data_IF_595736408782
#
_entry.id   IF_595736408782
#
_cell.length_a   1.000
_cell.length_b   1.000
_cell.length_c   1.000
_cell.angle_alpha   90.00
_cell.angle_beta   90.00
_cell.angle_gamma   90.00
#
_symmetry.space_group_name_H-M   'P 1'
#
loop_
_entity.id
_entity.type
_entity.pdbx_description
1 polymer ?
#
# COMPACT_ATOMS: atom_id res chain seq x y z
N UNK A 1 11.11 -5.75 15.84
CA UNK A 1 10.21 -4.52 15.43
C UNK A 1 8.62 -5.18 15.56
N UNK A 2 8.41 -4.00 15.69
CA UNK A 2 6.61 -4.39 15.80
C UNK A 2 6.16 -3.00 14.83
N UNK A 3 5.50 -3.10 13.67
CA UNK A 3 4.90 -2.10 13.02
C UNK A 3 3.14 -2.58 12.72
N UNK A 4 2.51 -1.53 12.60
CA UNK A 4 1.12 -1.27 12.43
C UNK A 4 1.44 -1.23 10.48
N UNK A 5 -0.07 -1.96 10.41
CA UNK A 5 -0.64 -2.42 9.00
C UNK A 5 -1.99 -2.34 9.02
N UNK A 6 -2.16 -0.87 8.03
CA UNK A 6 -3.28 -0.22 7.44
C UNK A 6 -3.77 -0.10 6.28
N UNK A 7 -4.76 0.28 5.64
CA UNK A 7 -4.87 0.50 4.43
C UNK A 7 -6.82 0.77 4.24
N UNK A 8 -6.62 1.38 3.51
CA UNK A 8 -7.97 1.72 2.59
C UNK A 8 -8.89 2.43 3.75
N UNK A 9 -8.21 3.53 3.34
CA UNK A 9 -9.05 4.30 4.83
C UNK A 9 -9.88 4.99 3.94
N UNK A 10 -9.76 5.37 2.49
CA UNK A 10 -11.67 6.47 1.60
C UNK A 10 -11.44 7.29 2.45
N UNK A 11 -10.31 8.25 2.83
CA UNK A 11 -10.64 9.55 3.85
C UNK A 11 -11.60 10.62 2.90
N UNK A 12 -12.91 10.62 3.12
CA UNK A 12 -13.71 11.65 2.48
C UNK A 12 -15.24 10.74 1.82
N UNK A 13 -15.11 9.50 2.04
CA UNK A 13 -16.25 8.82 1.38
C UNK A 13 -16.98 9.17 1.85
N UNK A 14 -18.20 8.81 1.34
CA UNK A 14 -19.72 9.21 1.55
C UNK A 14 -20.87 7.81 1.40
N UNK A 15 -21.10 7.18 2.13
CA UNK A 15 -22.32 6.62 1.79
C UNK A 15 -23.68 6.54 1.65
N UNK A 16 -24.43 6.30 0.82
CA UNK A 16 -25.57 7.10 0.57
C UNK A 16 -26.17 8.31 1.10
N UNK A 17 -25.28 9.33 -0.01
CA UNK A 17 -25.03 10.65 0.68
C UNK A 17 -24.85 10.96 2.15
N UNK A 18 -24.83 9.86 3.16
CA UNK A 18 -23.98 10.50 4.25
C UNK A 18 -22.26 10.41 3.79
N UNK A 19 -22.24 11.56 5.12
CA UNK A 19 -20.76 12.06 5.39
C UNK A 19 -20.55 11.06 6.20
N UNK A 20 -18.91 10.38 6.09
CA UNK A 20 -18.17 9.45 7.11
C UNK A 20 -17.23 10.24 7.86
N UNK A 21 -17.22 11.60 7.75
CA UNK A 21 -16.06 12.42 8.20
C UNK A 21 -16.55 11.99 9.57
N UNK A 22 -17.16 12.47 10.45
CA UNK A 22 -16.53 12.12 12.13
C UNK A 22 -16.24 10.82 12.45
N UNK A 23 -16.85 9.83 11.81
CA UNK A 23 -16.90 8.05 11.53
C UNK A 23 -15.23 8.02 12.05
N UNK A 24 -15.03 8.71 10.56
CA UNK A 24 -13.84 8.59 10.04
C UNK A 24 -12.61 8.92 11.45
N UNK A 25 -12.49 10.09 11.66
CA UNK A 25 -11.71 11.18 12.52
C UNK A 25 -12.03 10.00 14.06
N UNK A 26 -13.33 9.73 14.24
CA UNK A 26 -13.47 9.08 15.53
C UNK A 26 -12.43 7.61 15.71
N UNK A 27 -12.57 6.81 14.65
CA UNK A 27 -11.51 5.92 14.16
C UNK A 27 -9.91 5.95 14.41
N UNK A 28 -9.79 7.36 13.58
CA UNK A 28 -8.28 7.24 13.29
C UNK A 28 -7.37 7.92 14.73
N UNK A 29 -8.66 8.39 15.68
CA UNK A 29 -8.27 8.55 17.25
C UNK A 29 -7.99 7.75 17.72
N UNK A 30 -8.83 6.60 17.33
CA UNK A 30 -8.81 5.60 17.80
C UNK A 30 -7.28 4.60 18.02
N UNK A 31 -6.79 4.78 16.12
CA UNK A 31 -5.85 4.08 15.90
C UNK A 31 -4.94 4.74 16.52
N UNK A 32 -4.32 6.18 16.61
CA UNK A 32 -3.51 6.98 17.22
C UNK A 32 -3.52 6.33 18.70
N UNK A 33 -4.48 6.46 19.59
CA UNK A 33 -4.26 5.84 20.91
C UNK A 33 -3.89 4.26 20.94
N UNK A 34 -4.05 3.20 20.02
CA UNK A 34 -3.36 2.20 19.69
C UNK A 34 -2.15 2.21 19.81
N UNK A 35 -1.42 3.11 18.40
CA UNK A 35 0.24 3.85 18.11
C UNK A 35 0.41 4.40 19.96
N UNK A 36 0.09 5.01 20.30
CA UNK A 36 0.98 5.62 21.71
C UNK A 36 0.87 4.65 22.84
N UNK A 37 -0.20 3.34 22.76
CA UNK A 37 -0.35 2.24 23.76
C UNK A 37 0.94 0.92 22.94
N UNK A 38 0.84 0.76 21.69
CA UNK A 38 2.06 -0.39 21.63
C UNK A 38 3.15 0.02 21.00
N UNK A 39 3.11 1.37 20.83
CA UNK A 39 4.69 1.82 20.35
C UNK A 39 5.35 1.39 19.25
N UNK A 40 4.63 1.22 18.11
CA UNK A 40 5.31 0.33 16.71
C UNK A 40 6.64 1.39 16.71
N UNK A 41 7.63 0.28 15.60
CA UNK A 41 8.80 1.26 15.27
C UNK A 41 8.37 1.47 14.04
N UNK A 42 7.33 1.25 13.15
CA UNK A 42 6.79 2.21 11.79
C UNK A 42 4.95 1.41 12.15
N UNK A 43 4.61 2.86 11.06
CA UNK A 43 3.35 2.57 10.93
C UNK A 43 2.87 2.56 9.17
N UNK A 44 2.64 1.68 8.57
CA UNK A 44 2.56 1.23 6.67
C UNK A 44 0.74 1.35 6.86
N UNK A 45 0.75 1.97 5.37
CA UNK A 45 -0.32 2.78 5.09
C UNK A 45 -0.58 2.05 3.27
N UNK A 46 -0.91 1.23 3.37
CA UNK A 46 -0.72 0.49 2.17
C UNK A 46 -2.26 0.56 1.07
N UNK A 47 -2.33 1.97 0.62
CA UNK A 47 -2.64 2.68 -0.40
C UNK A 47 -4.48 2.86 -0.14
N UNK A 48 -5.01 3.24 -0.82
CA UNK A 48 -6.49 3.96 -0.62
C UNK A 48 -6.57 5.41 0.32
N UNK A 49 -5.79 5.88 0.38
CA UNK A 49 -5.39 7.27 1.45
C UNK A 49 -6.66 8.19 1.30
N UNK A 50 -7.06 8.70 0.26
CA UNK A 50 -8.19 9.28 -0.20
C UNK A 50 -9.27 8.24 -0.90
N UNK A 51 -10.93 8.55 -0.75
CA UNK A 51 -11.54 7.71 -1.59
C UNK A 51 -12.06 8.81 -3.37
N UNK A 52 -11.22 9.21 -3.86
CA UNK A 52 -10.82 9.88 -4.82
C UNK A 52 -9.44 10.95 -5.24
N UNK A 53 -9.24 10.65 -6.12
CA UNK A 53 -8.36 10.91 -6.59
C UNK A 53 -7.69 13.02 -6.56
N UNK A 54 -8.91 13.54 -6.20
CA UNK A 54 -8.97 14.91 -6.02
C UNK A 54 -10.12 15.11 -4.87
N UNK A 55 -9.95 14.97 -3.53
CA UNK A 55 -9.81 14.86 -2.28
C UNK A 55 -10.21 16.66 -2.03
N UNK A 56 -11.39 16.30 -1.30
CA UNK A 56 -11.91 17.79 -0.73
C UNK A 56 -10.92 18.41 0.46
N UNK A 57 -10.98 19.54 0.59
CA UNK A 57 -10.46 20.20 1.41
C UNK A 57 -10.66 20.02 2.93
N UNK A 58 -11.94 19.27 2.97
CA UNK A 58 -11.86 18.72 4.09
C UNK A 58 -11.70 16.95 4.76
N UNK A 59 -11.66 16.27 3.46
CA UNK A 59 -10.29 15.16 3.80
C UNK A 59 -9.41 15.06 3.46
N UNK A 60 -8.81 16.56 3.29
CA UNK A 60 -6.79 16.66 3.08
C UNK A 60 -7.21 17.36 4.42
N UNK A 61 -7.59 17.79 5.41
CA UNK A 61 -8.08 18.18 7.11
C UNK A 61 -7.99 17.11 8.02
N UNK A 62 -8.76 15.86 7.51
CA UNK A 62 -8.79 14.85 8.38
C UNK A 62 -7.54 14.20 8.44
N UNK A 63 -6.84 14.40 6.99
CA UNK A 63 -5.64 13.32 6.54
C UNK A 63 -4.60 13.92 7.51
N UNK A 64 -4.13 15.14 7.43
CA UNK A 64 -3.33 16.21 8.09
C UNK A 64 -3.52 16.13 9.64
N UNK A 65 -4.59 15.76 9.60
CA UNK A 65 -4.91 15.91 11.54
C UNK A 65 -4.48 14.07 11.94
N UNK A 66 -4.46 13.27 11.35
CA UNK A 66 -4.71 11.90 11.60
C UNK A 66 -3.29 11.86 11.18
N UNK A 67 -2.16 12.16 10.08
CA UNK A 67 -0.79 12.12 10.11
C UNK A 67 0.23 12.92 11.39
N UNK A 68 -0.85 13.97 11.73
CA UNK A 68 -0.30 14.54 13.30
C UNK A 68 -0.04 14.18 14.44
N UNK A 69 -1.45 13.77 14.23
CA UNK A 69 -1.74 13.08 16.10
C UNK A 69 -1.19 11.31 16.15
N UNK A 70 -0.56 10.44 14.86
CA UNK A 70 0.01 9.67 14.89
C UNK A 70 1.62 9.91 15.03
N UNK A 71 2.10 10.99 14.55
CA UNK A 71 3.29 11.77 14.46
C UNK A 71 3.80 11.90 16.08
N UNK A 72 2.54 12.42 16.67
CA UNK A 72 2.14 12.73 18.52
C UNK A 72 2.62 11.80 19.02
N UNK A 73 1.82 10.98 18.51
CA UNK A 73 1.87 9.25 19.47
C UNK A 73 3.01 8.51 19.48
N UNK A 74 3.75 8.19 17.85
CA UNK A 74 4.90 7.66 18.15
C UNK A 74 5.86 8.63 17.19
N UNK A 75 6.51 9.47 17.56
CA UNK A 75 7.11 10.42 17.30
C UNK A 75 8.71 9.77 16.54
N UNK A 76 9.11 8.69 17.15
CA UNK A 76 10.49 8.11 16.30
C UNK A 76 10.05 6.97 15.34
N UNK A 77 8.59 7.05 15.53
CA UNK A 77 8.31 6.05 14.07
C UNK A 77 8.61 5.97 13.06
N UNK A 78 8.72 5.22 12.06
CA UNK A 78 8.51 5.64 10.50
C UNK A 78 6.91 5.70 10.30
N UNK A 79 6.65 6.34 9.29
CA UNK A 79 5.20 6.54 8.73
C UNK A 79 5.56 6.36 7.42
N UNK A 80 5.27 5.28 6.73
CA UNK A 80 5.16 4.97 5.40
C UNK A 80 3.66 4.65 4.93
N UNK A 81 3.89 5.13 3.74
CA UNK A 81 2.31 5.08 2.52
C UNK A 81 2.74 5.10 1.49
N UNK A 82 1.60 4.49 0.31
CA UNK A 82 1.55 4.42 -0.85
C UNK A 82 0.32 5.06 -1.52
N UNK A 83 0.12 5.15 -2.47
CA UNK A 83 -1.17 5.43 -3.21
C UNK A 83 -1.56 3.96 -3.32
N UNK A 84 -2.78 4.17 -3.45
CA UNK A 84 -3.68 3.29 -4.06
C UNK A 84 -4.32 3.12 -5.25
N UNK A 85 -5.40 2.25 -5.79
CA UNK A 85 -5.95 2.79 -7.82
C UNK A 85 -7.12 4.08 -7.13
N UNK A 86 -7.66 4.28 -5.88
CA UNK A 86 -8.62 5.88 -5.51
C UNK A 86 -8.00 7.12 -5.39
N UNK A 87 -6.44 7.06 -5.33
CA UNK A 87 -5.57 7.88 -5.17
C UNK A 87 -4.54 8.53 -6.31
N UNK A 88 -4.52 10.21 -5.96
CA UNK A 88 -3.68 10.97 -7.30
C UNK A 88 -2.40 10.44 -6.65
N UNK A 89 -1.80 9.03 -7.69
CA UNK A 89 -0.27 9.09 -7.34
C UNK A 89 0.98 10.10 -7.08
N UNK A 90 1.03 11.38 -8.07
CA UNK A 90 1.25 12.93 -8.34
C UNK A 90 0.79 13.78 -6.54
N UNK A 91 -0.27 13.12 -6.29
CA UNK A 91 -0.61 14.57 -5.63
C UNK A 91 -0.08 13.51 -3.91
N UNK A 92 -0.34 12.55 -3.78
CA UNK A 92 0.41 11.06 -3.25
C UNK A 92 2.37 11.72 -2.52
N UNK A 93 2.58 11.72 -3.98
CA UNK A 93 4.33 11.60 -4.00
C UNK A 93 4.51 13.37 -4.05
N UNK A 94 3.63 14.52 -4.03
CA UNK A 94 3.86 15.78 -3.38
C UNK A 94 4.65 15.83 -2.02
N UNK A 95 5.52 16.86 -2.02
CA UNK A 95 7.19 16.96 -0.89
C UNK A 95 7.45 15.49 -0.75
N UNK A 96 7.09 14.39 -0.85
CA UNK A 96 8.34 13.53 -0.41
C UNK A 96 9.49 13.54 0.07
N UNK A 97 10.34 14.45 -0.85
CA UNK A 97 11.42 14.83 -0.37
C UNK A 97 11.82 15.57 0.78
N UNK A 98 10.54 16.31 1.03
CA UNK A 98 11.20 16.89 2.85
C UNK A 98 10.05 16.11 3.77
N UNK A 99 9.11 15.38 3.49
CA UNK A 99 8.49 14.82 4.26
C UNK A 99 9.18 13.18 4.71
N UNK A 100 10.21 12.47 3.98
CA UNK A 100 10.89 11.92 4.21
C UNK A 100 12.52 12.14 5.70
N UNK A 101 12.56 13.32 5.22
CA UNK A 101 13.77 14.00 6.21
C UNK A 101 12.90 13.81 7.83
N UNK A 102 11.69 14.02 7.94
CA UNK A 102 10.81 13.85 9.07
C UNK A 102 10.55 12.20 9.34
N UNK A 103 11.18 11.50 8.73
CA UNK A 103 10.33 9.88 8.36
C UNK A 103 9.19 9.39 8.51
N UNK A 104 8.95 10.52 7.51
CA UNK A 104 7.17 10.04 6.59
C UNK A 104 7.67 10.47 5.10
N UNK A 105 7.06 8.94 5.07
CA UNK A 105 7.79 8.37 3.35
C UNK A 105 6.40 8.41 2.70
N UNK A 106 5.95 8.95 1.80
CA UNK A 106 4.86 9.14 1.43
C UNK A 106 4.71 8.68 -0.42
N UNK A 107 5.06 7.87 -1.18
CA UNK A 107 5.58 6.67 -2.08
C UNK A 107 4.24 7.10 -2.99
N UNK A 108 3.92 7.71 -3.97
CA UNK A 108 2.50 7.87 -4.85
C UNK A 108 2.89 7.27 -6.21
N UNK A 109 4.09 7.23 -6.62
CA UNK A 109 4.87 6.62 -8.22
C UNK A 109 5.18 5.73 -7.86
N UNK A 110 4.91 5.06 -8.83
CA UNK A 110 5.51 3.64 -9.02
C UNK A 110 7.21 3.65 -9.99
N UNK A 111 8.08 2.71 -9.85
CA UNK A 111 8.92 3.10 -10.81
C UNK A 111 8.51 3.40 -12.23
N UNK A 112 9.23 4.22 -13.33
CA UNK A 112 8.68 4.73 -14.42
C UNK A 112 9.93 4.77 -15.23
N UNK A 113 10.99 4.71 -15.12
CA UNK A 113 12.09 4.94 -15.85
C UNK A 113 12.73 3.63 -15.57
N UNK A 114 14.31 3.36 -16.76
CA UNK A 114 14.16 1.77 -16.82
C UNK A 114 15.12 1.41 -15.55
N UNK A 115 15.75 2.52 -14.93
CA UNK A 115 16.80 2.63 -13.91
C UNK A 115 16.34 2.86 -12.43
N UNK A 116 14.69 3.26 -12.28
CA UNK A 116 13.99 3.44 -11.69
C UNK A 116 13.85 1.96 -10.54
N UNK A 117 13.87 2.09 -9.15
CA UNK A 117 13.42 0.39 -8.44
C UNK A 117 12.20 1.29 -7.29
N UNK A 118 11.96 -0.17 -6.48
CA UNK A 118 10.78 0.84 -5.17
C UNK A 118 11.42 1.70 -4.48
N UNK A 119 10.75 2.65 -3.76
CA UNK A 119 11.52 2.90 -2.70
C UNK A 119 11.43 1.99 -1.59
N UNK A 120 12.86 1.78 -0.85
CA UNK A 120 13.15 1.45 -0.30
C UNK A 120 13.88 1.82 1.26
N UNK A 121 12.69 1.41 2.62
CA UNK A 121 12.77 2.22 3.78
C UNK A 121 13.55 0.94 4.55
N UNK A 122 14.80 0.94 5.21
CA UNK A 122 15.52 0.23 5.91
C UNK A 122 15.72 0.76 7.28
N UNK A 123 14.93 -0.22 8.08
CA UNK A 123 14.65 0.30 9.30
C UNK A 123 15.74 -0.58 10.55
N UNK A 124 16.20 -0.49 11.57
CA UNK A 124 17.52 -1.42 11.85
C UNK A 124 16.57 -2.07 13.86
N UNK A 125 16.60 -3.29 13.68
CA UNK A 125 16.57 -3.70 15.46
C UNK A 125 17.44 -4.43 16.30
N UNK A 126 17.42 -5.16 17.27
CA UNK A 126 18.46 -6.04 17.72
C UNK A 126 18.84 -7.34 16.69
N UNK A 127 17.93 -7.49 16.09
CA UNK A 127 18.17 -8.40 15.02
C UNK A 127 18.64 -8.33 13.63
N UNK A 128 18.49 -7.13 13.60
CA UNK A 128 19.39 -6.57 12.06
C UNK A 128 18.40 -6.01 11.53
N UNK A 129 18.66 -5.76 10.11
CA UNK A 129 17.85 -4.60 8.92
C UNK A 129 16.53 -5.46 8.84
N UNK A 130 15.37 -4.62 8.98
CA UNK A 130 13.97 -4.34 8.17
C UNK A 130 13.89 -4.02 6.39
N UNK A 131 13.98 -3.95 5.40
CA UNK A 131 13.87 -3.93 4.50
C UNK A 131 12.34 -3.40 4.22
N UNK A 132 11.70 -2.63 4.05
CA UNK A 132 10.10 -1.76 3.18
C UNK A 132 10.65 -1.47 2.14
N UNK A 133 10.02 -2.64 1.12
CA UNK A 133 9.68 -2.04 -0.42
C UNK A 133 8.20 -1.26 -0.67
N UNK A 134 8.10 -0.49 -0.92
CA UNK A 134 6.74 0.41 -1.04
C UNK A 134 6.66 0.79 -2.18
N UNK A 135 5.72 -0.29 -2.97
CA UNK A 135 5.07 0.02 -4.29
C UNK A 135 3.73 0.27 -4.03
N UNK A 136 3.26 0.94 -4.64
CA UNK A 136 1.88 1.37 -5.28
C UNK A 136 1.60 1.04 -6.28
N UNK A 137 -0.07 1.31 -6.05
CA UNK A 137 -0.33 0.77 -7.15
C UNK A 137 -0.07 1.15 -8.64
N UNK A 138 0.00 -0.18 -9.53
CA UNK A 138 0.69 0.06 -10.59
C UNK A 138 -0.62 -0.57 -11.51
N UNK A 139 -0.22 -0.13 -13.00
CA UNK A 139 -1.10 -0.70 -13.84
C UNK A 139 0.22 -0.93 -15.15
N UNK A 140 0.08 -1.90 -15.84
CA UNK A 140 1.11 -2.12 -16.73
C UNK A 140 1.17 -1.24 -17.83
N UNK A 141 0.29 -0.31 -18.48
CA UNK A 141 0.89 0.81 -19.06
C UNK A 141 1.81 1.91 -18.52
N UNK A 142 1.55 2.13 -17.33
CA UNK A 142 2.72 2.95 -16.26
C UNK A 142 4.08 2.59 -15.96
N UNK A 143 4.17 1.22 -16.05
CA UNK A 143 5.99 0.68 -15.84
C UNK A 143 6.29 -0.25 -17.00
N UNK A 144 5.42 0.03 -18.42
CA UNK A 144 5.84 -0.51 -19.49
C UNK A 144 7.37 0.16 -19.63
N UNK A 145 7.73 1.02 -19.67
CA UNK A 145 9.59 1.49 -19.27
C UNK A 145 10.73 0.79 -18.71
N UNK A 146 9.94 0.43 -17.77
CA UNK A 146 10.43 -0.29 -16.78
C UNK A 146 10.84 -1.71 -17.16
N UNK A 147 9.64 -2.78 -17.52
CA UNK A 147 9.18 -3.75 -17.39
C UNK A 147 9.86 -4.46 -18.79
N UNK A 148 9.73 -3.08 -19.59
CA UNK A 148 9.76 -3.72 -21.46
C UNK A 148 8.04 -3.60 -22.19
N UNK A 149 8.12 -4.63 -22.88
CA UNK A 149 6.76 -4.97 -23.65
C UNK A 149 7.15 -6.76 -24.30
N UNK A 150 5.75 -6.94 -25.05
CA UNK A 150 5.68 -8.32 -25.93
C UNK A 150 6.34 -7.90 -27.06
N UNK A 151 6.26 -9.56 -27.92
CA UNK A 151 7.01 -9.44 -29.03
C UNK A 151 6.19 -8.26 -30.36
N UNK A 152 5.02 -7.86 -29.78
CA UNK A 152 4.20 -6.80 -31.29
C UNK A 152 4.08 -5.07 -30.06
N UNK A 153 4.65 -5.32 -28.91
CA UNK A 153 5.06 -4.22 -28.51
C UNK A 153 3.64 -3.48 -27.87
N UNK A 154 3.19 -4.41 -26.80
CA UNK A 154 2.13 -4.12 -26.15
C UNK A 154 2.75 -4.38 -24.67
N UNK A 155 1.79 -3.76 -23.69
CA UNK A 155 1.83 -4.46 -22.24
C UNK A 155 1.79 -5.67 -21.83
N UNK A 156 2.52 -6.25 -21.12
CA UNK A 156 2.94 -7.46 -20.61
C UNK A 156 1.28 -7.34 -19.62
N UNK A 157 0.73 -8.54 -19.69
CA UNK A 157 -0.66 -8.80 -18.65
C UNK A 157 -0.07 -8.01 -17.05
N UNK A 158 -0.99 -7.71 -16.55
CA UNK A 158 -1.20 -7.68 -15.48
C UNK A 158 -0.30 -8.08 -14.27
N UNK A 159 -0.55 -9.51 -14.30
CA UNK A 159 0.29 -10.86 -13.87
C UNK A 159 1.91 -10.56 -13.83
N UNK A 160 2.00 -10.89 -15.06
CA UNK A 160 3.40 -10.61 -15.87
C UNK A 160 4.09 -9.32 -15.32
N UNK A 161 3.21 -8.35 -15.23
CA UNK A 161 4.13 -7.24 -15.50
C UNK A 161 4.36 -6.90 -13.75
N UNK A 162 3.84 -7.81 -12.83
CA UNK A 162 4.34 -7.28 -11.32
C UNK A 162 5.19 -8.67 -11.06
N UNK A 163 5.13 -9.63 -11.50
CA UNK A 163 6.19 -10.87 -11.30
C UNK A 163 7.67 -9.93 -11.85
N UNK A 164 7.64 -9.48 -13.42
CA UNK A 164 8.96 -8.56 -13.66
C UNK A 164 9.52 -7.46 -12.71
N UNK A 165 8.20 -6.39 -12.30
CA UNK A 165 8.32 -5.12 -11.62
C UNK A 165 9.13 -5.83 -9.96
N UNK A 166 8.62 -7.09 -9.67
CA UNK A 166 9.37 -7.14 -8.19
C UNK A 166 10.81 -7.84 -8.91
N UNK A 167 10.85 -8.71 -9.46
CA UNK A 167 11.67 -9.75 -9.50
C UNK A 167 13.01 -8.96 -9.92
N UNK A 168 13.05 -7.82 -10.63
CA UNK A 168 14.04 -6.74 -10.89
C UNK A 168 14.61 -6.18 -9.43
N UNK A 169 13.99 -6.15 -8.42
CA UNK A 169 14.24 -5.46 -7.26
C UNK A 169 16.06 -6.57 -6.59
N UNK A 170 16.39 -7.57 -6.50
CA UNK A 170 16.79 -8.11 -6.54
C UNK A 170 17.32 -8.30 -4.68
N UNK A 171 15.65 -8.64 -4.42
CA UNK A 171 15.53 -9.15 -2.93
C UNK A 171 16.61 -9.75 -2.07
N UNK A 172 17.69 -9.41 -1.21
CA UNK A 172 18.44 -10.10 -0.13
C UNK A 172 17.65 -10.81 0.70
N UNK A 173 17.81 -12.18 0.63
CA UNK A 173 16.66 -12.85 1.17
C UNK A 173 17.15 -13.80 2.54
N UNK A 174 19.02 -13.06 2.76
CA UNK A 174 19.30 -12.86 3.80
C UNK A 174 19.08 -11.62 4.80
N UNK A 175 18.26 -10.75 4.75
CA UNK A 175 17.40 -9.72 5.64
C UNK A 175 16.45 -10.29 5.55
N UNK A 176 15.93 -9.11 6.45
CA UNK A 176 13.89 -9.21 6.51
C UNK A 176 13.22 -8.33 5.67
N UNK A 177 12.53 -8.63 4.64
CA UNK A 177 11.88 -8.17 3.51
C UNK A 177 10.52 -7.86 4.06
N UNK A 178 9.73 -7.11 4.01
CA UNK A 178 8.66 -6.43 3.97
C UNK A 178 8.09 -5.66 2.77
N UNK A 179 7.12 -6.48 1.89
CA UNK A 179 6.11 -5.75 1.09
C UNK A 179 5.34 -4.63 1.40
N UNK A 180 5.03 -3.54 0.91
CA UNK A 180 3.62 -2.79 1.18
C UNK A 180 3.46 -2.48 -0.21
N UNK A 181 2.07 -3.23 -0.64
CA UNK A 181 1.21 -2.55 -1.73
C UNK A 181 -0.02 -2.86 -1.80
N UNK A 182 -0.61 -2.10 -2.80
CA UNK A 182 -2.10 -1.94 -3.14
C UNK A 182 -2.48 -2.70 -4.55
N UNK A 183 -2.18 -3.83 -4.43
CA UNK A 183 -2.64 -4.88 -5.56
C UNK A 183 -3.79 -6.19 -5.26
N UNK A 184 -4.18 -6.80 -6.25
CA UNK A 184 -5.29 -7.91 -6.39
C UNK A 184 -4.30 -8.76 -6.18
N UNK A 185 -4.05 -9.55 -4.76
CA UNK A 185 -3.41 -10.89 -5.14
C UNK A 185 -3.91 -11.92 -4.83
N UNK A 186 -3.57 -13.25 -5.93
CA UNK A 186 -4.92 -14.42 -5.49
C UNK A 186 -3.77 -15.74 -5.00
N UNK A 187 -4.25 -16.11 -4.13
CA UNK A 187 -3.77 -17.73 -3.85
C UNK A 187 -3.52 -18.39 -4.82
N UNK A 188 -2.24 -19.66 -4.83
CA UNK A 188 -2.28 -20.31 -5.88
C UNK A 188 -3.37 -21.18 -6.15
N UNK A 189 -3.71 -21.45 -7.31
CA UNK A 189 -5.23 -22.18 -7.95
C UNK A 189 -6.54 -21.74 -7.35
N UNK A 190 -6.49 -20.28 -6.39
CA UNK A 190 -7.77 -19.30 -6.93
C UNK A 190 -8.01 -18.55 -8.14
N UNK A 191 -9.42 -18.25 -8.17
CA UNK A 191 -10.08 -17.15 -8.96
C UNK A 191 -10.83 -16.11 -8.27
N UNK A 192 -10.77 -15.20 -8.99
CA UNK A 192 -11.59 -14.35 -8.18
C UNK A 192 -12.31 -14.53 -7.70
N UNK A 193 -13.94 -15.41 -8.41
CA UNK A 193 -14.99 -15.67 -8.24
C UNK A 193 -15.16 -16.54 -6.40
N UNK A 194 -13.68 -16.97 -6.31
CA UNK A 194 -13.26 -17.74 -5.01
C UNK A 194 -13.46 -16.51 -3.53
N UNK A 195 -13.33 -15.38 -3.48
CA UNK A 195 -13.05 -14.66 -3.02
C UNK A 195 -14.46 -13.79 -2.85
N UNK A 196 -14.53 -13.63 -1.34
CA UNK A 196 -15.59 -12.58 -0.84
C UNK A 196 -14.86 -11.43 -0.92
N UNK A 197 -15.62 -10.32 -1.72
CA UNK A 197 -15.48 -8.84 -1.73
C UNK A 197 -16.77 -8.16 -1.20
N UNK A 198 -16.25 -7.10 -0.41
CA UNK A 198 -16.67 -6.03 0.07
C UNK A 198 -17.70 -5.53 -0.93
N UNK A 199 -19.21 -5.13 -0.83
CA UNK A 199 -20.03 -4.42 -1.73
C UNK A 199 -19.36 -2.93 -1.99
N UNK A 200 -18.72 -2.08 -1.65
CA UNK A 200 -17.83 -1.17 -1.40
C UNK A 200 -16.63 -1.08 -2.35
N UNK A 201 -15.95 -2.73 -2.67
CA UNK A 201 -15.48 -2.74 -3.56
C UNK A 201 -15.81 -2.73 -5.04
N UNK A 202 -14.85 -1.75 -5.97
CA UNK A 202 -14.48 -1.45 -7.21
C UNK A 202 -14.76 -2.86 -7.84
N UNK A 203 -15.68 -3.44 -8.77
CA UNK A 203 -14.86 -4.35 -9.55
C UNK A 203 -14.86 -3.96 -10.91
N UNK A 204 -13.34 -4.81 -11.34
CA UNK A 204 -12.90 -4.67 -12.82
C UNK A 204 -13.11 -5.28 -13.15
N UNK A 205 -14.19 -5.56 -14.51
CA UNK A 205 -14.56 -6.22 -15.62
C UNK A 205 -13.83 -7.30 -15.96
N UNK A 206 -13.65 -8.16 -15.93
CA UNK A 206 -12.81 -9.48 -16.50
C UNK A 206 -11.56 -9.74 -16.34
N UNK A 207 -11.54 -10.26 -14.34
CA UNK A 207 -10.06 -10.40 -13.82
C UNK A 207 -9.13 -9.99 -14.34
N UNK A 208 -9.00 -9.24 -15.01
CA UNK A 208 -7.27 -8.18 -15.99
C UNK A 208 -6.41 -7.98 -14.75
N UNK A 209 -7.17 -7.93 -13.25
CA UNK A 209 -6.14 -6.73 -12.58
C UNK A 209 -5.50 -8.11 -11.49
N UNK A 210 -5.46 -9.73 -12.19
CA UNK A 210 -5.13 -10.50 -10.95
C UNK A 210 -3.23 -11.01 -10.98
N UNK A 211 -2.91 -10.86 -9.60
CA UNK A 211 -1.61 -11.01 -9.36
C UNK A 211 -1.17 -12.48 -8.91
N UNK A 212 -0.88 -13.49 -9.50
CA UNK A 212 -0.76 -14.74 -8.46
C UNK A 212 0.26 -14.52 -7.23
N UNK A 213 0.27 -15.21 -6.08
CA UNK A 213 0.63 -14.80 -4.88
C UNK A 213 2.18 -15.45 -4.50
N UNK A 214 2.58 -15.80 -5.86
CA UNK A 214 4.27 -16.45 -6.12
C UNK A 214 5.43 -14.95 -6.90
N UNK A 215 4.31 -13.88 -7.19
CA UNK A 215 5.03 -13.00 -7.42
C UNK A 215 5.65 -12.46 -6.36
N UNK A 216 4.94 -12.77 -5.17
CA UNK A 216 5.68 -12.12 -3.55
C UNK A 216 6.12 -12.82 -2.47
N UNK A 217 6.67 -13.61 -2.90
CA UNK A 217 7.12 -14.99 -2.08
C UNK A 217 9.00 -14.36 -1.97
N UNK A 218 9.48 -13.70 -2.13
CA UNK A 218 10.75 -13.36 -1.37
C UNK A 218 10.83 -12.65 -0.47
N UNK A 219 9.07 -12.53 -0.05
CA UNK A 219 9.06 -11.36 1.30
C UNK A 219 8.53 -12.09 2.15
N UNK A 220 9.31 -12.00 4.12
CA UNK A 220 9.00 -12.39 5.20
C UNK A 220 7.71 -11.78 5.14
N UNK A 221 7.33 -11.06 5.34
CA UNK A 221 5.69 -9.61 5.18
C UNK A 221 5.25 -9.33 4.24
N UNK A 222 3.89 -8.95 3.83
CA UNK A 222 3.32 -8.54 2.61
C UNK A 222 2.36 -7.92 3.23
N UNK A 223 2.38 -6.87 3.15
CA UNK A 223 1.24 -5.28 3.80
C UNK A 223 0.48 -5.20 2.57
N UNK A 224 -0.61 -5.36 2.66
CA UNK A 224 -1.45 -5.62 1.39
C UNK A 224 -2.72 -4.80 2.23
N UNK A 225 -3.07 -3.70 0.65
CA UNK A 225 -4.32 -2.80 0.69
C UNK A 225 -5.01 -3.41 -0.71
N UNK A 226 -6.17 -2.92 -0.93
CA UNK A 226 -6.90 -2.53 -2.11
C UNK A 226 -8.17 -3.85 -1.78
N UNK A 227 -8.09 -4.92 -1.17
CA UNK A 227 -9.36 -5.29 -0.36
C UNK A 227 -10.03 -5.36 1.15
N UNK A 228 -11.09 -4.95 1.05
CA UNK A 228 -11.42 -4.23 2.34
C UNK A 228 -11.95 -5.19 3.96
N UNK A 229 -11.62 -6.29 3.23
CA UNK A 229 -11.63 -7.26 3.89
C UNK A 229 -10.91 -7.96 4.44
N UNK A 230 -10.51 -8.19 6.08
CA UNK A 230 -8.98 -9.01 6.22
C UNK A 230 -9.14 -10.42 6.09
N UNK A 231 -7.89 -10.78 5.26
CA UNK A 231 -7.74 -12.13 4.95
C UNK A 231 -6.33 -12.29 4.31
N UNK A 232 -6.09 -13.81 4.50
CA UNK A 232 -4.86 -13.98 4.42
C UNK A 232 -4.50 -14.49 2.66
N UNK A 233 -3.83 -14.17 1.88
CA UNK A 233 -3.20 -14.79 0.41
C UNK A 233 -2.09 -15.73 0.54
N UNK A 234 -2.55 -17.12 0.73
CA UNK A 234 -1.80 -17.94 0.07
C UNK A 234 -1.55 -18.61 2.07
N UNK A 235 -0.61 -17.51 2.40
CA UNK A 235 -0.05 -17.72 3.59
C UNK A 235 -0.29 -16.68 5.33
N UNK A 236 0.32 -16.80 6.29
CA UNK A 236 0.24 -15.98 7.30
C UNK A 236 0.73 -15.04 6.95
N UNK A 237 1.73 -14.71 6.27
CA UNK A 237 2.87 -13.63 6.09
C UNK A 237 2.39 -12.78 4.77
N UNK A 238 1.41 -12.85 3.75
CA UNK A 238 0.31 -11.98 3.18
C UNK A 238 -0.67 -11.87 3.21
N UNK A 239 -1.17 -10.70 4.03
CA UNK A 239 -2.05 -10.34 4.54
C UNK A 239 -3.21 -8.84 3.82
N UNK A 240 -3.76 -9.10 3.42
CA UNK A 240 -4.77 -7.63 3.42
C UNK A 240 -4.81 -7.54 4.61
N UNK A 241 -5.18 -6.10 5.58
CA UNK A 241 -5.51 -5.73 7.01
C UNK A 241 -6.87 -5.37 6.56
N UNK A 242 -7.53 -5.13 5.66
CA UNK A 242 -8.99 -4.70 5.49
C UNK A 242 -9.21 -2.98 6.21
N UNK A 243 -9.94 -2.99 5.73
CA UNK A 243 -10.48 -1.03 6.30
C UNK A 243 -10.64 -0.95 7.50
N UNK A 244 -10.09 0.15 8.34
CA UNK A 244 -10.86 0.63 9.60
C UNK A 244 -11.86 0.74 9.72
#
# INVERSE_FOLDING_TARGET
>A
MKFFHISDLHIGLKLINRDLEEDQKYIFGKISDLAAQYKPDAVVIAGDIYDKAVPSADAVRVFDKFINDLRKAVPDAAIMMISGNHDSAQRVNCFRGLLSRQNVYMIGVPPVNEDDHMEKVTLRDAYGNVNFYLLPFVRPSMVRQVVGTDENGNSFSYNETLHRLIAREDVDTSERNVLVSHQFYLPAGKKTGDIERMDSETRTVGNIDEVTADAISSFDYCALGHIHKPMKVGSDFARYCGTP
#
